data_IF_044145663269
#
_entry.id   IF_044145663269
#
_cell.length_a   1.000
_cell.length_b   1.000
_cell.length_c   1.000
_cell.angle_alpha   90.00
_cell.angle_beta   90.00
_cell.angle_gamma   90.00
#
_symmetry.space_group_name_H-M   'P 1'
#
loop_
_entity.id
_entity.type
_entity.pdbx_description
1 polymer ?
#
# COMPACT_ATOMS: atom_id res chain seq x y z
N UNK A 1 45.91 -31.38 -69.47
CA UNK A 1 45.49 -31.87 -68.23
C UNK A 1 45.26 -29.73 -68.27
N UNK A 2 43.79 -29.85 -68.68
CA UNK A 2 43.70 -27.75 -68.97
C UNK A 2 42.68 -27.36 -67.73
N UNK A 3 42.93 -26.64 -66.62
CA UNK A 3 42.34 -25.78 -66.21
C UNK A 3 41.44 -24.83 -66.88
N UNK A 4 40.18 -24.90 -66.56
CA UNK A 4 39.09 -23.83 -66.73
C UNK A 4 39.48 -22.35 -66.32
N UNK A 5 39.52 -21.54 -66.87
CA UNK A 5 39.29 -20.23 -66.49
C UNK A 5 38.48 -19.09 -65.27
N UNK A 6 38.79 -18.64 -64.13
CA UNK A 6 38.10 -17.89 -63.12
C UNK A 6 37.25 -16.53 -63.70
N UNK A 7 35.88 -17.04 -63.40
CA UNK A 7 35.35 -15.39 -63.62
C UNK A 7 34.91 -15.22 -62.35
N UNK A 8 35.51 -13.58 -61.93
CA UNK A 8 35.22 -13.38 -60.63
C UNK A 8 34.20 -12.08 -61.52
N UNK A 9 33.36 -11.92 -61.17
CA UNK A 9 32.44 -10.13 -60.94
C UNK A 9 33.05 -9.65 -59.97
N UNK A 10 33.54 -8.42 -60.21
CA UNK A 10 33.90 -7.19 -59.60
C UNK A 10 33.42 -6.39 -58.79
N UNK A 11 32.66 -6.21 -57.49
CA UNK A 11 31.58 -5.06 -56.96
C UNK A 11 32.30 -4.69 -56.55
N UNK A 12 32.04 -3.34 -57.35
CA UNK A 12 32.27 -1.63 -56.51
C UNK A 12 32.54 -1.69 -55.01
N UNK A 13 33.48 -1.61 -54.41
CA UNK A 13 33.02 -0.65 -52.94
C UNK A 13 32.74 0.36 -52.75
N UNK A 14 31.69 0.96 -52.48
CA UNK A 14 31.30 2.03 -52.09
C UNK A 14 32.11 2.32 -50.80
N UNK A 15 32.90 3.65 -50.27
CA UNK A 15 32.91 3.84 -49.07
C UNK A 15 32.03 4.49 -48.47
N UNK A 16 32.18 3.89 -46.88
CA UNK A 16 31.07 4.27 -45.98
C UNK A 16 31.17 6.09 -45.66
N UNK A 17 29.75 6.87 -45.20
CA UNK A 17 30.00 8.07 -45.20
C UNK A 17 30.33 8.53 -43.94
N UNK A 18 31.69 9.24 -43.38
CA UNK A 18 32.14 9.93 -42.29
C UNK A 18 30.69 11.15 -41.89
N UNK A 19 30.83 10.57 -40.32
CA UNK A 19 29.44 12.11 -39.87
C UNK A 19 28.68 11.42 -38.59
N UNK A 20 29.22 10.89 -37.58
CA UNK A 20 28.63 11.02 -36.41
C UNK A 20 29.18 11.59 -35.65
N UNK A 21 29.53 12.63 -35.11
CA UNK A 21 30.22 12.99 -34.06
C UNK A 21 29.26 12.31 -32.41
N UNK A 22 30.45 12.27 -31.42
CA UNK A 22 30.09 11.84 -30.17
C UNK A 22 29.01 12.77 -29.15
N UNK A 23 28.10 12.43 -28.33
CA UNK A 23 27.50 13.16 -27.29
C UNK A 23 28.18 13.88 -26.71
N UNK A 24 28.07 15.39 -26.48
CA UNK A 24 29.03 15.97 -25.73
C UNK A 24 27.92 15.98 -24.24
N UNK A 25 29.04 15.19 -23.26
CA UNK A 25 28.67 15.82 -22.11
C UNK A 25 28.35 16.83 -21.64
N UNK A 26 27.59 17.83 -21.53
CA UNK A 26 27.54 18.68 -21.12
C UNK A 26 27.52 18.96 -19.17
N UNK A 27 28.66 19.61 -19.02
CA UNK A 27 29.24 20.20 -18.02
C UNK A 27 28.02 20.61 -16.78
N UNK A 28 28.02 20.76 -15.21
CA UNK A 28 26.60 21.51 -14.60
C UNK A 28 26.87 23.15 -14.56
N UNK A 29 26.24 23.89 -15.31
CA UNK A 29 26.52 25.34 -14.97
C UNK A 29 25.72 25.36 -13.21
N UNK A 30 27.05 26.05 -12.70
CA UNK A 30 26.76 27.08 -11.53
C UNK A 30 25.30 27.70 -11.52
N UNK A 31 24.61 27.87 -10.07
CA UNK A 31 23.16 28.51 -10.19
C UNK A 31 23.55 29.75 -10.43
N UNK A 32 22.54 30.59 -10.83
CA UNK A 32 23.11 32.18 -11.85
C UNK A 32 21.74 33.03 -10.60
N UNK A 33 22.44 33.21 -9.21
CA UNK A 33 21.57 34.70 -8.42
C UNK A 33 21.40 35.79 -9.23
N UNK A 34 20.28 36.13 -9.13
CA UNK A 34 20.22 37.79 -9.66
C UNK A 34 19.47 37.90 -11.17
N UNK A 35 17.86 38.55 -10.88
CA UNK A 35 17.57 39.70 -11.49
C UNK A 35 15.81 39.18 -11.36
N UNK A 36 15.29 40.21 -10.74
CA UNK A 36 13.62 39.71 -10.80
C UNK A 36 13.36 40.97 -11.87
N UNK A 37 12.29 40.48 -13.71
CA UNK A 37 11.83 41.86 -13.85
C UNK A 37 10.82 42.02 -13.05
N UNK A 38 10.44 43.26 -13.76
CA UNK A 38 9.22 44.28 -13.28
C UNK A 38 7.95 44.18 -13.42
N UNK A 39 6.78 44.45 -13.04
CA UNK A 39 5.86 43.92 -13.22
C UNK A 39 4.64 44.39 -14.58
N UNK A 40 4.47 43.62 -15.36
CA UNK A 40 4.05 43.85 -16.84
C UNK A 40 2.56 44.04 -16.56
N UNK A 41 1.99 45.67 -16.17
CA UNK A 41 0.38 45.53 -16.31
C UNK A 41 0.25 45.31 -18.15
N UNK A 42 -0.76 44.21 -18.31
CA UNK A 42 -0.93 44.09 -19.69
C UNK A 42 -2.47 42.93 -19.71
N UNK A 43 -3.27 43.66 -20.39
CA UNK A 43 -4.64 43.35 -20.18
C UNK A 43 -4.37 42.21 -21.15
N UNK A 44 -5.25 40.79 -20.85
CA UNK A 44 -5.53 39.47 -21.27
C UNK A 44 -7.09 40.01 -22.06
N UNK A 45 -7.61 39.60 -23.22
CA UNK A 45 -8.70 39.69 -23.58
C UNK A 45 -9.77 38.10 -22.94
N UNK A 46 -10.96 38.07 -22.66
CA UNK A 46 -11.84 37.03 -22.31
C UNK A 46 -11.51 36.06 -23.90
N UNK A 47 -10.66 35.03 -23.57
CA UNK A 47 -10.86 33.50 -24.13
C UNK A 47 -12.31 32.62 -23.52
N UNK A 48 -13.55 32.72 -24.75
CA UNK A 48 -14.80 31.89 -24.56
C UNK A 48 -14.03 30.58 -25.79
N UNK A 49 -14.31 29.74 -24.51
CA UNK A 49 -14.04 28.40 -25.23
C UNK A 49 -14.92 27.54 -23.82
N UNK A 50 -16.01 27.34 -25.26
CA UNK A 50 -17.16 26.05 -24.02
C UNK A 50 -16.80 25.00 -24.33
N UNK A 51 -16.75 23.88 -22.68
CA UNK A 51 -16.56 22.86 -22.57
C UNK A 51 -18.37 22.40 -22.98
N UNK A 52 -18.34 21.08 -22.98
CA UNK A 52 -20.02 20.61 -23.15
C UNK A 52 -20.02 20.36 -21.42
N UNK A 53 -21.25 20.04 -21.35
CA UNK A 53 -21.46 20.02 -19.88
C UNK A 53 -21.42 18.29 -19.65
N UNK A 54 -20.51 18.13 -18.73
CA UNK A 54 -20.50 16.62 -18.32
C UNK A 54 -21.32 16.19 -17.31
N UNK A 55 -21.91 15.80 -17.48
CA UNK A 55 -23.32 15.15 -17.01
C UNK A 55 -22.69 14.46 -15.60
N UNK A 56 -22.86 14.95 -14.23
CA UNK A 56 -22.37 14.39 -13.17
C UNK A 56 -23.06 13.13 -12.93
N UNK A 57 -22.44 11.82 -12.73
CA UNK A 57 -22.50 10.68 -11.80
C UNK A 57 -22.41 11.12 -10.51
N UNK A 58 -23.45 10.61 -9.62
CA UNK A 58 -23.99 11.12 -7.82
C UNK A 58 -23.09 10.37 -7.21
N UNK A 59 -21.96 11.85 -6.80
CA UNK A 59 -20.43 11.99 -5.98
C UNK A 59 -21.25 11.12 -4.71
N UNK A 60 -21.26 10.31 -4.16
CA UNK A 60 -20.79 9.45 -2.66
C UNK A 60 -20.15 10.57 -2.14
N UNK A 61 -20.35 11.54 -1.03
CA UNK A 61 -19.38 11.92 -0.54
C UNK A 61 -18.71 10.77 0.34
N UNK A 62 -17.72 10.96 0.37
CA UNK A 62 -16.56 10.00 1.08
C UNK A 62 -15.93 11.20 1.89
N UNK A 63 -15.70 10.80 3.48
CA UNK A 63 -14.77 11.65 4.03
C UNK A 63 -13.92 12.19 3.59
N UNK A 64 -13.16 13.36 3.18
CA UNK A 64 -12.26 13.26 2.40
C UNK A 64 -11.70 13.53 3.66
N UNK A 65 -10.64 12.51 4.12
CA UNK A 65 -9.64 12.47 5.29
C UNK A 65 -8.36 12.64 4.41
N UNK A 66 -7.71 13.75 4.34
CA UNK A 66 -6.70 14.06 3.55
C UNK A 66 -5.81 12.92 3.26
N UNK A 67 -6.02 12.59 1.95
CA UNK A 67 -4.77 11.38 1.48
C UNK A 67 -3.56 11.78 1.37
N UNK A 68 -2.85 11.76 1.88
CA UNK A 68 -1.16 11.77 1.29
C UNK A 68 -0.92 11.54 -0.13
N UNK A 69 -0.63 12.27 -1.01
CA UNK A 69 -0.36 12.16 -2.49
C UNK A 69 -0.05 11.13 -2.65
N UNK A 70 -0.44 10.55 -3.96
CA UNK A 70 0.42 9.52 -4.73
C UNK A 70 1.49 9.50 -4.99
N UNK A 71 2.38 8.63 -4.05
CA UNK A 71 3.91 8.88 -4.03
C UNK A 71 4.52 8.83 -2.71
N UNK A 72 4.29 9.18 -1.63
CA UNK A 72 5.02 9.90 -0.27
C UNK A 72 5.37 8.55 0.80
N UNK A 73 4.83 7.00 -0.03
CA UNK A 73 5.44 6.34 0.91
C UNK A 73 6.27 5.17 0.95
N UNK A 74 7.09 5.86 -0.19
CA UNK A 74 8.22 5.44 -0.44
C UNK A 74 9.55 6.14 0.44
N UNK A 75 8.91 6.94 1.35
CA UNK A 75 9.73 7.89 2.42
C UNK A 75 10.03 7.21 3.83
N UNK A 76 10.88 6.70 4.19
CA UNK A 76 10.96 5.86 5.33
C UNK A 76 11.18 6.76 6.53
N UNK A 77 9.89 6.75 7.56
CA UNK A 77 9.89 6.36 9.10
C UNK A 77 8.84 7.96 9.49
N UNK A 78 8.75 8.76 9.05
CA UNK A 78 7.82 9.89 9.50
C UNK A 78 6.36 9.44 9.91
N UNK A 79 5.58 8.60 9.56
CA UNK A 79 4.38 7.96 9.11
C UNK A 79 3.56 6.69 10.02
N UNK A 80 5.24 5.87 10.13
CA UNK A 80 4.93 3.99 10.22
C UNK A 80 4.43 4.17 11.83
N UNK A 81 3.27 3.48 11.83
CA UNK A 81 3.09 2.95 13.09
C UNK A 81 3.95 2.14 14.12
N UNK A 82 4.19 3.15 15.34
CA UNK A 82 5.12 2.04 16.34
C UNK A 82 4.72 0.53 16.56
N UNK A 83 5.02 0.31 17.42
CA UNK A 83 4.67 -1.58 17.61
C UNK A 83 3.90 -1.49 18.42
N UNK A 84 3.80 -0.86 19.84
CA UNK A 84 3.00 0.36 20.71
C UNK A 84 1.40 -0.03 20.30
N UNK A 85 1.53 1.14 19.11
CA UNK A 85 0.08 1.36 19.09
C UNK A 85 -0.04 0.29 18.14
N UNK A 86 0.27 -0.22 17.07
CA UNK A 86 0.12 -1.40 16.52
C UNK A 86 -0.65 -2.97 17.71
N UNK A 87 -0.15 -2.80 18.75
CA UNK A 87 -0.52 -3.83 20.06
C UNK A 87 -1.37 -3.16 20.60
N UNK A 88 -2.02 -1.69 20.80
CA UNK A 88 -2.69 -1.19 21.59
C UNK A 88 -4.22 -0.68 20.69
N UNK A 89 -3.73 -1.03 19.20
CA UNK A 89 -5.28 -0.95 18.40
C UNK A 89 -5.47 -2.77 18.29
N UNK A 90 -4.91 -3.72 18.46
CA UNK A 90 -4.82 -5.15 18.06
C UNK A 90 -5.99 -4.94 19.99
N UNK A 91 -5.32 -4.85 21.08
CA UNK A 91 -5.99 -4.30 22.48
C UNK A 91 -7.29 -4.56 22.25
N UNK A 92 -7.82 -3.37 21.62
CA UNK A 92 -8.76 -2.99 21.08
C UNK A 92 -9.96 -3.78 20.33
N UNK A 93 -9.50 -3.61 19.86
CA UNK A 93 -10.02 -4.92 18.43
C UNK A 93 -10.33 -6.25 19.29
N UNK A 94 -9.46 -6.85 20.42
CA UNK A 94 -9.81 -7.89 21.22
C UNK A 94 -11.02 -7.71 21.97
N UNK A 95 -10.80 -6.93 22.95
CA UNK A 95 -11.57 -6.16 23.68
C UNK A 95 -13.26 -5.93 23.22
N UNK A 96 -13.99 -6.35 21.60
CA UNK A 96 -14.70 -6.30 21.63
C UNK A 96 -15.41 -7.55 21.37
N UNK A 97 -14.74 -8.50 21.33
CA UNK A 97 -15.06 -10.21 21.09
C UNK A 97 -15.30 -10.91 22.83
N UNK A 98 -14.43 -9.90 23.25
CA UNK A 98 -14.54 -10.41 24.65
C UNK A 98 -15.47 -10.86 25.55
N UNK A 99 -16.86 -10.14 25.13
CA UNK A 99 -17.93 -10.96 25.75
C UNK A 99 -18.58 -12.02 25.54
N UNK A 100 -18.63 -12.32 23.66
CA UNK A 100 -18.88 -13.43 23.50
C UNK A 100 -17.90 -14.80 23.81
N UNK A 101 -16.53 -14.41 24.19
CA UNK A 101 -15.71 -15.49 24.84
C UNK A 101 -16.14 -15.66 26.62
N UNK A 102 -16.39 -14.79 27.29
CA UNK A 102 -16.66 -14.65 28.35
C UNK A 102 -18.36 -15.80 28.38
N UNK A 103 -19.10 -15.10 27.77
CA UNK A 103 -20.49 -16.01 27.52
C UNK A 103 -20.43 -17.50 26.93
N UNK A 104 -19.72 -17.51 25.83
CA UNK A 104 -19.02 -19.09 25.69
C UNK A 104 -18.85 -19.48 26.90
N UNK A 105 -17.67 -18.94 27.89
CA UNK A 105 -17.25 -20.31 29.18
C UNK A 105 -18.32 -20.05 30.20
N UNK A 106 -19.20 -18.81 30.39
CA UNK A 106 -20.10 -18.74 31.36
C UNK A 106 -20.76 -19.39 30.99
N UNK A 107 -21.72 -19.69 30.12
CA UNK A 107 -23.00 -20.18 30.13
C UNK A 107 -22.61 -21.44 29.32
N UNK A 108 -22.11 -21.78 28.18
CA UNK A 108 -21.56 -22.41 27.31
C UNK A 108 -20.77 -23.69 28.05
N UNK A 109 -20.58 -23.99 29.67
CA UNK A 109 -20.36 -24.87 29.96
C UNK A 109 -20.99 -25.42 31.12
N UNK A 110 -21.41 -26.60 31.06
CA UNK A 110 -22.28 -27.41 32.24
C UNK A 110 -21.77 -28.14 32.75
N UNK A 111 -21.96 -28.91 33.69
CA UNK A 111 -21.86 -30.07 34.45
C UNK A 111 -21.26 -31.45 33.44
N UNK A 112 -21.88 -31.33 32.01
CA UNK A 112 -21.54 -32.26 31.29
C UNK A 112 -20.83 -32.33 29.97
N UNK A 113 -20.16 -30.97 30.50
CA UNK A 113 -19.10 -30.44 29.03
C UNK A 113 -19.33 -29.29 28.65
N UNK A 114 -19.22 -29.31 27.31
CA UNK A 114 -19.64 -27.96 26.79
C UNK A 114 -21.18 -27.77 25.93
N UNK A 115 -21.89 -27.18 26.20
CA UNK A 115 -23.63 -27.39 25.70
C UNK A 115 -23.63 -26.22 23.97
N UNK A 116 -24.63 -26.35 23.63
CA UNK A 116 -24.68 -25.51 22.20
C UNK A 116 -24.23 -24.00 22.70
N UNK A 117 -24.59 -23.45 23.16
CA UNK A 117 -24.27 -21.94 23.80
C UNK A 117 -22.86 -21.82 23.40
N UNK A 118 -22.09 -22.55 23.93
CA UNK A 118 -20.29 -22.38 23.41
C UNK A 118 -20.10 -22.15 22.13
N UNK A 119 -20.64 -23.14 21.25
CA UNK A 119 -20.28 -23.11 20.10
C UNK A 119 -21.40 -21.74 18.82
N UNK A 120 -22.11 -21.51 19.69
CA UNK A 120 -23.20 -20.24 18.78
C UNK A 120 -21.91 -19.03 19.48
N UNK A 121 -21.59 -18.99 20.75
CA UNK A 121 -21.01 -17.76 21.01
C UNK A 121 -19.18 -17.48 20.51
N UNK A 122 -18.87 -19.14 20.43
CA UNK A 122 -17.86 -18.81 19.54
C UNK A 122 -17.30 -18.77 18.05
N UNK A 123 -18.92 -18.80 17.51
CA UNK A 123 -18.89 -18.13 15.88
C UNK A 123 -19.20 -17.11 16.06
N UNK A 124 -20.20 -16.66 17.40
CA UNK A 124 -20.50 -15.11 16.92
C UNK A 124 -18.82 -14.51 17.11
N UNK A 125 -18.40 -14.58 17.82
CA UNK A 125 -16.79 -14.07 18.18
C UNK A 125 -16.12 -14.67 16.91
N UNK A 126 -16.27 -15.10 16.41
CA UNK A 126 -15.14 -15.47 15.00
C UNK A 126 -16.05 -14.53 13.86
N UNK A 127 -17.34 -14.76 13.64
CA UNK A 127 -17.68 -13.69 12.70
C UNK A 127 -17.74 -12.51 12.85
N UNK A 128 -17.76 -12.07 14.61
CA UNK A 128 -17.43 -10.71 14.47
C UNK A 128 -15.94 -10.12 14.03
N UNK A 129 -14.78 -11.02 14.58
CA UNK A 129 -13.69 -10.88 14.61
C UNK A 129 -13.23 -10.79 13.13
N UNK A 130 -13.98 -11.61 12.15
CA UNK A 130 -13.33 -11.81 10.70
C UNK A 130 -14.41 -10.72 10.27
N UNK A 131 -15.50 -10.24 10.47
CA UNK A 131 -16.40 -8.77 10.38
C UNK A 131 -15.21 -7.33 10.38
N UNK A 132 -14.65 -6.81 11.49
CA UNK A 132 -14.17 -6.10 11.88
C UNK A 132 -12.87 -6.07 11.10
N UNK A 133 -12.21 -6.95 10.87
CA UNK A 133 -10.83 -6.93 10.22
C UNK A 133 -10.63 -7.62 8.56
N UNK A 134 -11.47 -8.29 8.17
CA UNK A 134 -11.59 -8.35 7.20
C UNK A 134 -12.44 -7.52 6.27
N UNK A 135 -14.12 -7.75 6.48
CA UNK A 135 -15.21 -6.60 5.67
C UNK A 135 -14.34 -5.45 5.64
N UNK A 136 -14.68 -4.73 7.30
CA UNK A 136 -14.48 -3.56 7.69
C UNK A 136 -12.87 -2.95 6.95
N UNK A 137 -11.83 -3.81 7.67
CA UNK A 137 -10.64 -2.96 7.40
C UNK A 137 -9.79 -3.19 6.30
N UNK A 138 -10.41 -4.26 5.35
CA UNK A 138 -9.88 -4.13 4.02
C UNK A 138 -9.88 -3.29 3.10
N UNK A 139 -11.74 -2.30 3.06
CA UNK A 139 -11.81 -1.59 2.27
C UNK A 139 -11.08 -0.09 2.53
N UNK A 140 -11.08 -0.14 4.31
CA UNK A 140 -10.79 1.04 4.80
C UNK A 140 -9.45 1.83 5.56
N UNK A 141 -8.66 0.36 5.25
CA UNK A 141 -7.77 0.01 6.00
C UNK A 141 -8.00 0.33 7.79
N UNK A 142 -8.57 0.43 8.12
CA UNK A 142 -9.12 0.55 9.26
C UNK A 142 -9.79 -0.29 9.93
N UNK A 143 -9.61 -1.37 11.09
CA UNK A 143 -9.84 -2.17 12.09
C UNK A 143 -10.55 -0.89 13.26
N UNK A 144 -11.74 -1.60 14.15
CA UNK A 144 -12.13 -0.92 15.44
C UNK A 144 -10.78 0.02 16.40
N UNK A 145 -10.09 -1.00 16.33
CA UNK A 145 -8.76 -0.53 17.51
C UNK A 145 -7.56 0.05 16.43
N UNK A 146 -7.89 0.02 14.77
CA UNK A 146 -7.22 1.43 13.95
C UNK A 146 -7.90 2.44 14.49
N UNK A 147 -9.09 2.24 14.11
CA UNK A 147 -9.90 3.56 14.07
C UNK A 147 -9.32 4.33 15.52
N UNK A 148 -9.98 3.88 16.37
CA UNK A 148 -9.61 4.52 17.46
C UNK A 148 -8.48 4.91 17.87
N UNK A 149 -6.82 4.76 17.77
CA UNK A 149 -5.40 4.68 17.59
C UNK A 149 -5.38 5.76 16.38
N UNK A 150 -6.00 5.97 15.57
CA UNK A 150 -5.94 7.10 14.16
C UNK A 150 -5.12 5.91 13.23
N UNK A 151 -4.58 4.90 13.36
CA UNK A 151 -4.18 3.84 12.42
C UNK A 151 -4.50 3.21 11.11
N UNK A 152 -3.86 3.64 10.11
CA UNK A 152 -4.56 2.65 8.76
C UNK A 152 -3.72 1.54 8.21
N UNK A 153 -4.06 0.47 7.49
CA UNK A 153 -3.38 -0.34 7.31
C UNK A 153 -3.37 -0.12 5.66
N UNK A 154 -2.24 -0.16 5.22
CA UNK A 154 -2.18 0.14 3.05
C UNK A 154 -0.93 -0.85 2.72
N UNK A 155 -1.56 -0.77 1.26
CA UNK A 155 -0.39 -1.33 0.34
C UNK A 155 0.63 -0.18 0.70
N UNK A 156 2.12 -1.15 0.77
CA UNK A 156 3.55 -0.87 1.04
C UNK A 156 3.89 0.26 -0.82
N UNK A 157 2.88 -0.59 -1.64
CA UNK A 157 3.15 -0.29 -3.29
C UNK A 157 2.34 0.99 -3.70
N UNK A 158 1.24 0.59 -3.25
CA UNK A 158 0.01 1.85 -3.98
C UNK A 158 -0.18 2.95 -2.86
N UNK A 159 -0.21 2.34 -1.54
CA UNK A 159 -0.96 3.34 -0.08
C UNK A 159 -2.42 3.43 0.13
N UNK A 160 -2.79 2.47 -0.54
CA UNK A 160 -4.29 2.02 -0.75
C UNK A 160 -4.87 1.39 0.51
N UNK A 161 -6.06 1.12 0.59
CA UNK A 161 -6.72 0.17 1.49
C UNK A 161 -6.37 -1.12 0.77
N UNK A 162 -6.34 -2.46 1.58
CA UNK A 162 -5.46 -3.66 0.64
C UNK A 162 -6.84 -4.73 0.04
N UNK A 163 -8.24 -4.61 0.38
CA UNK A 163 -9.10 -4.99 0.71
C UNK A 163 -9.59 -5.88 1.64
N UNK A 164 -10.54 -7.02 1.44
CA UNK A 164 -11.24 -8.13 2.39
C UNK A 164 -9.94 -9.33 2.33
N UNK A 165 -9.77 -9.58 0.67
CA UNK A 165 -8.96 -10.85 0.79
C UNK A 165 -8.03 -10.56 1.11
N UNK A 166 -6.99 -9.72 0.85
CA UNK A 166 -5.35 -9.28 1.09
C UNK A 166 -5.65 -9.09 2.54
N UNK A 167 -6.76 -8.76 3.31
CA UNK A 167 -6.47 -8.45 4.77
C UNK A 167 -7.12 -9.75 5.30
N UNK A 168 -7.58 -10.54 4.68
CA UNK A 168 -8.04 -12.16 5.59
C UNK A 168 -6.68 -12.71 4.73
N UNK A 169 -5.92 -12.73 3.75
CA UNK A 169 -4.41 -13.39 3.59
C UNK A 169 -3.51 -12.70 4.42
N UNK A 170 -3.87 -11.77 4.70
CA UNK A 170 -2.96 -11.20 5.88
C UNK A 170 -2.65 -11.36 7.35
N UNK A 171 -4.25 -12.13 7.57
CA UNK A 171 -4.15 -12.46 8.63
C UNK A 171 -4.07 -13.74 8.96
N UNK A 172 -4.22 -14.73 7.84
CA UNK A 172 -3.34 -16.16 7.84
C UNK A 172 -2.12 -16.16 7.61
N UNK A 173 -1.55 -15.13 7.12
CA UNK A 173 0.07 -15.10 7.19
C UNK A 173 0.70 -15.19 8.84
N UNK A 174 -0.53 -14.54 9.34
CA UNK A 174 0.49 -14.26 10.88
C UNK A 174 0.44 -15.76 11.22
N UNK A 175 -0.25 -16.68 11.02
CA UNK A 175 0.39 -17.66 11.40
C UNK A 175 1.91 -18.12 11.43
N UNK A 176 2.78 -17.50 10.31
CA UNK A 176 3.91 -16.94 9.95
C UNK A 176 4.76 -16.61 11.55
N UNK A 177 3.79 -15.69 11.89
CA UNK A 177 4.47 -14.74 12.99
C UNK A 177 4.23 -15.24 14.14
N UNK A 178 3.65 -16.56 14.37
CA UNK A 178 3.69 -17.36 15.97
C UNK A 178 4.53 -18.38 15.50
N UNK A 179 4.48 -18.90 14.20
CA UNK A 179 5.15 -20.26 14.56
C UNK A 179 7.23 -20.09 15.49
N UNK A 180 7.74 -19.09 14.98
CA UNK A 180 8.75 -19.24 15.66
C UNK A 180 8.77 -18.21 16.94
N UNK A 181 8.05 -18.78 17.79
CA UNK A 181 7.57 -17.87 19.02
C UNK A 181 7.52 -16.28 19.04
N UNK A 182 6.49 -16.35 18.68
CA UNK A 182 6.02 -15.06 18.14
C UNK A 182 6.97 -14.05 17.48
N UNK A 183 7.84 -14.30 17.10
CA UNK A 183 9.69 -13.29 16.94
C UNK A 183 8.83 -12.87 15.27
N UNK A 184 7.96 -12.83 14.75
CA UNK A 184 7.53 -12.27 13.84
C UNK A 184 6.39 -11.25 14.54
N UNK A 185 5.90 -11.00 15.10
CA UNK A 185 5.31 -9.72 15.82
C UNK A 185 5.89 -8.85 16.51
N UNK A 186 7.27 -9.74 16.85
CA UNK A 186 8.12 -8.40 17.26
C UNK A 186 9.01 -7.44 16.31
N UNK A 187 9.10 -8.63 15.30
CA UNK A 187 10.13 -8.24 14.21
C UNK A 187 10.05 -6.30 13.93
N UNK A 188 8.98 -5.38 14.23
CA UNK A 188 8.03 -4.62 13.82
C UNK A 188 9.41 -3.56 14.93
N UNK A 189 10.01 -4.14 15.82
CA UNK A 189 10.56 -3.30 16.97
C UNK A 189 12.02 -2.55 15.77
N UNK A 190 12.69 -3.57 15.40
CA UNK A 190 13.96 -3.10 14.48
C UNK A 190 14.07 -3.30 13.03
N UNK A 191 12.51 -3.71 12.22
CA UNK A 191 12.54 -3.43 10.97
C UNK A 191 12.44 -2.06 10.40
N UNK A 192 12.70 -1.89 9.49
CA UNK A 192 13.03 -0.16 8.85
C UNK A 192 11.79 -0.11 8.51
N UNK A 193 10.94 -0.42 7.68
CA UNK A 193 9.57 -0.44 7.44
C UNK A 193 8.21 -0.70 8.73
N UNK A 194 8.88 -1.23 9.67
CA UNK A 194 7.72 -1.36 10.69
C UNK A 194 6.98 -2.75 10.37
N UNK A 195 7.48 -3.82 9.57
CA UNK A 195 6.58 -4.66 9.03
C UNK A 195 6.75 -6.04 9.84
N UNK A 196 5.86 -6.69 10.30
CA UNK A 196 5.57 -8.02 10.63
C UNK A 196 6.11 -9.08 9.87
N UNK A 197 6.36 -10.51 9.91
CA UNK A 197 6.63 -11.36 8.74
C UNK A 197 5.15 -11.58 7.60
N UNK A 198 3.81 -11.43 8.25
CA UNK A 198 2.73 -11.29 7.29
C UNK A 198 2.41 -10.35 6.57
N UNK A 199 2.95 -9.08 7.55
CA UNK A 199 2.83 -7.63 6.35
C UNK A 199 4.30 -7.39 5.49
N UNK A 200 4.88 -8.60 5.41
CA UNK A 200 6.60 -8.47 4.52
C UNK A 200 6.06 -9.12 3.34
N UNK A 201 5.55 -10.70 3.58
CA UNK A 201 4.54 -11.59 2.52
C UNK A 201 3.00 -10.88 1.90
N UNK A 202 2.37 -10.05 2.41
CA UNK A 202 1.25 -9.31 1.85
C UNK A 202 1.32 -7.76 1.05
N UNK A 203 2.75 -7.35 1.36
CA UNK A 203 3.44 -6.05 1.15
C UNK A 203 2.40 -4.85 1.68
N UNK A 204 2.30 -5.17 2.82
CA UNK A 204 1.25 -3.85 3.55
C UNK A 204 2.20 -3.22 4.37
N UNK A 205 2.24 -2.27 4.63
CA UNK A 205 2.61 -1.33 5.66
C UNK A 205 1.03 -0.60 6.70
N UNK A 206 1.25 -0.17 8.33
CA UNK A 206 0.38 0.28 9.37
C UNK A 206 1.26 1.80 8.78
N UNK A 207 0.44 3.35 8.77
CA UNK A 207 1.11 4.08 9.02
C UNK A 207 -0.13 4.92 9.82
N UNK A 208 0.32 6.29 10.64
CA UNK A 208 -0.69 6.84 11.46
C UNK A 208 -1.29 8.24 10.69
#
# INVERSE_FOLDING_TARGET
>A
MTYPPNNDPQYGQQPPPYGQQPPQYGQPQPPQYGQQPPPQYGQQPPQYGQQPPQYGAPQYGQPQYGAPAPGSYGAPSANLASWGQRAGAMLIDFVTILPFYILAVTVGRGSNGLNLFYYVFQLLAIALWGYNRWFQAGPTGQSWGKKAVGLRLVSEETGQPIGPTNAFLRDLAHLLDWIPCYIGYLWPLWDQKKQTFADKIVKTIVVK
#
